data_IF_981983097154
#
_entry.id   IF_981983097154
#
_cell.length_a   1.000
_cell.length_b   1.000
_cell.length_c   1.000
_cell.angle_alpha   90.00
_cell.angle_beta   90.00
_cell.angle_gamma   90.00
#
_symmetry.space_group_name_H-M   'P 1'
#
loop_
_entity.id
_entity.type
_entity.pdbx_description
1 polymer ?
#
# COMPACT_ATOMS: atom_id res chain seq x y z
N UNK A 1 -9.44 -5.56 28.73
CA UNK A 1 -9.87 -5.42 27.61
C UNK A 1 -9.65 -5.23 26.41
N UNK A 2 -8.65 -4.82 26.02
CA UNK A 2 -8.29 -4.15 24.78
C UNK A 2 -9.04 -4.53 23.72
N UNK A 3 -10.05 -3.28 23.40
CA UNK A 3 -11.22 -3.58 22.29
C UNK A 3 -9.60 -3.20 20.84
N UNK A 4 -9.59 -4.69 20.20
CA UNK A 4 -8.13 -3.77 19.20
C UNK A 4 -9.59 -3.44 17.95
N UNK A 5 -9.73 -2.24 17.59
CA UNK A 5 -10.25 -1.23 16.62
C UNK A 5 -9.53 -1.58 14.95
N UNK A 6 -10.36 -2.44 14.57
CA UNK A 6 -10.44 -3.23 12.75
C UNK A 6 -9.85 -2.02 11.93
N UNK A 7 -10.85 -1.03 11.85
CA UNK A 7 -10.31 0.28 10.91
C UNK A 7 -11.27 1.51 11.63
N UNK A 8 -10.82 2.47 10.90
CA UNK A 8 -11.85 4.01 11.48
C UNK A 8 -13.11 3.74 10.36
N UNK A 9 -12.89 3.17 9.65
CA UNK A 9 -13.82 2.88 8.50
C UNK A 9 -13.66 1.38 7.78
N UNK A 10 -14.57 1.25 7.89
CA UNK A 10 -14.79 -0.35 7.78
C UNK A 10 -16.23 -0.63 7.37
N UNK A 11 -16.24 -1.70 5.45
CA UNK A 11 -17.13 -1.82 4.87
C UNK A 11 -17.21 -3.64 5.26
N UNK A 12 -18.71 -4.26 5.51
CA UNK A 12 -18.29 -5.61 6.02
C UNK A 12 -19.20 -6.22 4.92
N UNK A 13 -19.21 -6.82 3.65
CA UNK A 13 -20.01 -7.45 3.03
C UNK A 13 -21.10 -6.68 2.64
N UNK A 14 -20.72 -5.32 2.34
CA UNK A 14 -21.55 -3.90 1.33
C UNK A 14 -21.29 -4.09 0.10
N UNK A 15 -21.85 -3.26 -0.32
CA UNK A 15 -21.95 -2.38 -1.52
C UNK A 15 -22.25 -1.02 -1.32
N UNK A 16 -21.47 -0.59 -1.14
CA UNK A 16 -21.46 1.28 -1.27
C UNK A 16 -20.36 2.02 -1.26
N UNK A 17 -20.50 3.64 -1.15
CA UNK A 17 -19.35 4.25 -1.79
C UNK A 17 -19.19 4.76 -0.93
N UNK A 18 -17.65 5.19 -0.24
CA UNK A 18 -17.32 6.10 0.64
C UNK A 18 -16.65 7.05 0.04
N UNK A 19 -16.69 8.12 -0.42
CA UNK A 19 -16.01 9.32 -0.74
C UNK A 19 -15.45 10.57 0.54
N UNK A 20 -14.08 10.37 0.37
CA UNK A 20 -13.19 11.44 0.76
C UNK A 20 -13.38 12.50 -0.13
N UNK A 21 -13.89 13.92 0.29
CA UNK A 21 -13.97 14.80 -0.53
C UNK A 21 -12.66 15.82 -0.14
N UNK A 22 -12.71 16.54 -0.69
CA UNK A 22 -11.82 17.74 -1.14
C UNK A 22 -11.60 18.52 0.51
N UNK A 23 -10.07 18.09 1.07
CA UNK A 23 -9.83 18.51 2.43
C UNK A 23 -10.69 17.77 3.28
N UNK A 24 -10.85 16.25 3.01
CA UNK A 24 -11.69 15.30 4.14
C UNK A 24 -10.15 14.42 4.37
N UNK A 25 -9.60 14.27 5.89
CA UNK A 25 -8.33 14.07 6.57
C UNK A 25 -8.82 12.61 7.64
N UNK A 26 -8.06 11.25 7.29
CA UNK A 26 -7.47 10.53 8.07
C UNK A 26 -6.77 10.66 8.67
N UNK A 27 -6.08 10.65 9.74
CA UNK A 27 -4.92 11.05 10.61
C UNK A 27 -4.59 10.08 11.64
N UNK A 28 -3.16 10.23 11.79
CA UNK A 28 -3.13 9.25 13.24
C UNK A 28 -3.36 8.07 14.01
N UNK A 29 -3.72 7.22 12.83
CA UNK A 29 -4.46 6.03 13.25
C UNK A 29 -3.52 4.69 13.69
N UNK A 30 -3.14 4.30 14.57
CA UNK A 30 -2.88 3.52 15.20
C UNK A 30 -2.92 2.05 15.30
N UNK A 31 -4.39 1.75 14.59
CA UNK A 31 -5.18 0.16 14.18
C UNK A 31 -4.69 -0.73 13.08
N UNK A 32 -5.34 -1.22 12.80
CA UNK A 32 -5.05 -2.48 11.17
C UNK A 32 -4.80 -1.56 10.58
N UNK A 33 -5.91 -0.63 10.20
CA UNK A 33 -6.27 0.10 9.02
C UNK A 33 -6.57 0.99 9.05
N UNK A 34 -6.81 2.41 8.41
CA UNK A 34 -7.31 3.62 8.79
C UNK A 34 -8.75 3.50 7.94
N UNK A 35 -8.77 2.45 6.99
CA UNK A 35 -10.09 2.21 6.19
C UNK A 35 -10.17 0.63 5.69
N UNK A 36 -10.79 -0.53 5.82
CA UNK A 36 -11.08 -1.48 5.27
C UNK A 36 -11.72 -1.80 4.63
N UNK A 37 -11.75 -2.47 3.35
CA UNK A 37 -13.20 -2.64 2.52
C UNK A 37 -13.14 -3.89 2.36
N UNK A 38 -14.00 -4.69 3.00
CA UNK A 38 -14.43 -5.87 2.45
C UNK A 38 -15.66 -6.45 1.07
N UNK A 39 -15.65 -4.85 0.58
CA UNK A 39 -16.59 -4.90 -0.41
C UNK A 39 -17.30 -3.61 -0.78
N UNK A 40 -17.54 -2.99 -2.01
CA UNK A 40 -17.89 -1.40 -1.95
C UNK A 40 -16.77 -0.68 -2.66
N UNK A 41 -16.69 0.50 -2.40
CA UNK A 41 -15.79 1.40 -3.08
C UNK A 41 -15.68 2.66 -2.36
N UNK A 42 -14.25 3.14 -2.06
CA UNK A 42 -13.50 4.04 -1.61
C UNK A 42 -12.98 5.06 -2.71
N UNK A 43 -13.44 6.39 -2.98
CA UNK A 43 -13.12 6.93 -3.60
C UNK A 43 -12.32 8.62 -2.51
N UNK A 44 -11.16 8.66 -3.16
CA UNK A 44 -10.75 10.07 -2.74
C UNK A 44 -10.43 11.01 -4.04
N UNK A 45 -10.50 12.36 -3.79
CA UNK A 45 -10.67 13.37 -4.53
C UNK A 45 -9.36 14.02 -4.51
N UNK A 46 -9.54 15.06 -5.20
CA UNK A 46 -8.60 15.93 -4.96
C UNK A 46 -8.30 16.72 -3.23
N UNK A 47 -7.29 16.57 -2.50
CA UNK A 47 -7.29 17.37 -1.61
C UNK A 47 -7.37 16.27 -0.14
N UNK A 48 -8.00 15.24 -0.32
CA UNK A 48 -8.32 14.41 0.54
C UNK A 48 -6.82 13.46 0.84
N UNK A 49 -6.86 12.86 2.31
CA UNK A 49 -5.93 12.57 2.62
C UNK A 49 -5.91 11.62 3.73
N UNK A 50 -5.06 10.24 3.87
CA UNK A 50 -5.21 9.23 4.81
C UNK A 50 -3.47 9.31 5.05
N UNK A 51 -3.03 9.81 6.34
CA UNK A 51 -2.00 10.24 6.82
C UNK A 51 -1.56 9.32 7.69
N UNK A 52 -0.26 9.36 8.13
CA UNK A 52 0.25 9.05 9.22
C UNK A 52 0.23 7.81 9.96
N UNK A 53 -0.69 7.06 9.55
CA UNK A 53 -1.19 5.29 9.80
C UNK A 53 -0.18 4.93 10.57
N UNK A 54 0.11 4.05 11.34
CA UNK A 54 1.29 2.63 11.69
C UNK A 54 0.41 1.79 12.30
N UNK A 55 1.22 0.76 11.57
CA UNK A 55 0.52 -0.69 11.89
C UNK A 55 1.04 -0.78 13.47
N UNK A 56 0.01 -1.30 13.86
CA UNK A 56 0.03 -1.71 15.40
C UNK A 56 0.62 -2.81 15.86
N UNK A 57 1.75 -2.88 16.15
CA UNK A 57 2.40 -3.88 16.61
C UNK A 57 1.69 -4.85 17.61
N UNK A 58 0.31 -4.30 18.33
CA UNK A 58 0.27 -5.29 18.97
C UNK A 58 -0.64 -6.73 18.30
N UNK A 59 -0.77 -6.23 16.97
CA UNK A 59 -1.11 -7.75 16.33
C UNK A 59 -0.55 -8.78 16.00
N UNK A 60 0.77 -8.70 16.54
CA UNK A 60 1.58 -9.71 16.79
C UNK A 60 0.71 -11.26 17.81
N UNK A 61 -0.27 -11.07 17.31
CA UNK A 61 -1.06 -12.53 18.30
C UNK A 61 0.43 -13.44 18.31
N UNK A 62 -0.30 -14.38 19.43
CA UNK A 62 0.53 -15.26 19.99
C UNK A 62 1.03 -16.67 18.80
N UNK A 63 -0.30 -16.56 18.01
CA UNK A 63 -0.09 -17.55 16.96
C UNK A 63 0.87 -17.30 15.58
N UNK A 64 1.60 -16.08 15.62
CA UNK A 64 2.15 -16.10 14.28
C UNK A 64 1.40 -15.21 13.29
N UNK A 65 0.23 -15.29 13.73
CA UNK A 65 -0.88 -14.82 12.32
C UNK A 65 -0.84 -13.51 12.54
N UNK A 66 -0.63 -12.93 11.34
CA UNK A 66 -0.91 -11.50 11.32
C UNK A 66 -1.67 -10.97 10.55
N UNK A 67 -2.80 -10.29 10.85
CA UNK A 67 -3.98 -9.09 10.15
C UNK A 67 -2.94 -8.55 9.05
N UNK A 68 -3.01 -8.22 7.73
CA UNK A 68 -2.86 -7.94 6.79
C UNK A 68 -2.84 -6.09 7.26
N UNK A 69 -2.18 -5.08 7.74
CA UNK A 69 -1.77 -4.10 8.30
C UNK A 69 -1.61 -3.29 6.89
N UNK A 70 -2.04 -2.00 6.34
CA UNK A 70 -2.18 -1.00 5.38
C UNK A 70 -3.14 0.24 5.54
N UNK A 71 -2.79 1.89 5.49
CA UNK A 71 -3.65 2.12 6.10
C UNK A 71 -4.92 2.50 5.00
N UNK A 72 -4.60 2.17 3.52
CA UNK A 72 -6.07 0.92 2.86
C UNK A 72 -5.92 -0.52 3.20
N UNK A 73 -6.68 -1.14 3.37
CA UNK A 73 -7.19 -2.43 3.00
C UNK A 73 -8.26 -3.14 2.37
N UNK A 74 -7.58 -3.39 1.13
CA UNK A 74 -8.89 -4.26 0.53
C UNK A 74 -8.85 -5.45 0.17
N UNK A 75 -9.81 -6.12 0.70
CA UNK A 75 -10.27 -7.31 0.99
C UNK A 75 -11.33 -8.00 -0.20
N UNK A 76 -11.33 -7.49 -1.51
CA UNK A 76 -12.31 -7.39 -2.38
C UNK A 76 -13.08 -5.89 -2.77
N UNK A 77 -12.71 -4.88 -1.61
CA UNK A 77 -13.58 -4.02 -2.46
C UNK A 77 -12.20 -3.13 -3.27
N UNK A 78 -13.15 -1.80 -3.88
CA UNK A 78 -12.20 -1.26 -4.71
C UNK A 78 -11.91 0.81 -4.26
N UNK A 79 -10.47 0.39 -4.31
CA UNK A 79 -9.94 2.12 -4.24
C UNK A 79 -9.83 3.14 -5.55
N UNK A 80 -10.56 4.12 -5.93
CA UNK A 80 -10.48 5.30 -6.97
C UNK A 80 -9.78 6.21 -6.49
N UNK A 81 -8.76 6.43 -6.49
CA UNK A 81 -7.66 7.73 -6.36
C UNK A 81 -7.91 8.81 -7.33
N UNK A 82 -9.02 9.58 -7.52
CA UNK A 82 -9.12 10.89 -8.73
C UNK A 82 -7.84 11.57 -8.14
N UNK A 83 -7.19 11.57 -7.08
CA UNK A 83 -6.08 12.57 -6.49
C UNK A 83 -6.25 12.08 -5.07
N UNK A 84 -5.89 13.05 -4.12
CA UNK A 84 -5.41 13.04 -2.89
C UNK A 84 -4.12 12.34 -2.60
N UNK A 85 -4.15 12.16 -1.40
CA UNK A 85 -2.88 11.44 -0.59
C UNK A 85 -2.64 10.70 0.56
N UNK A 86 -2.17 9.30 0.37
CA UNK A 86 -1.88 8.12 1.21
C UNK A 86 -0.56 7.99 1.71
N UNK A 87 -0.23 8.26 3.34
CA UNK A 87 1.13 8.26 3.46
C UNK A 87 1.90 9.24 4.76
N UNK A 88 3.07 9.37 4.38
CA UNK A 88 3.36 9.99 5.83
C UNK A 88 3.24 11.77 5.00
N UNK A 89 3.04 12.88 5.94
CA UNK A 89 2.73 14.13 5.75
C UNK A 89 4.00 14.94 6.28
N UNK A 90 4.31 15.92 5.53
CA UNK A 90 5.71 17.16 6.03
C UNK A 90 6.62 16.64 6.44
N UNK A 91 7.65 15.50 6.20
CA UNK A 91 8.47 15.10 6.90
C UNK A 91 8.05 13.97 8.52
N UNK A 92 7.09 13.87 8.49
CA UNK A 92 6.38 12.64 9.06
C UNK A 92 6.35 11.45 8.08
N UNK A 93 7.14 10.42 8.28
CA UNK A 93 7.18 8.46 7.41
C UNK A 93 6.11 8.15 8.20
N UNK A 94 5.19 7.32 7.26
CA UNK A 94 4.21 6.48 7.44
C UNK A 94 4.79 5.06 7.67
N UNK A 95 4.94 4.40 8.76
CA UNK A 95 5.16 3.41 9.23
C UNK A 95 4.26 2.38 8.28
N UNK A 96 4.69 1.82 7.93
CA UNK A 96 3.85 0.35 7.23
C UNK A 96 3.51 0.16 5.87
N UNK A 97 2.33 -0.10 5.26
CA UNK A 97 1.71 -0.25 3.91
C UNK A 97 0.77 1.00 3.84
N UNK A 98 1.20 1.78 2.77
CA UNK A 98 -0.11 2.42 2.46
C UNK A 98 -1.06 1.69 1.89
N UNK A 99 -0.79 1.03 0.68
CA UNK A 99 -2.02 0.20 0.39
C UNK A 99 -1.78 -1.12 0.19
N UNK A 100 -2.44 -2.28 0.91
CA UNK A 100 -2.93 -3.68 0.90
C UNK A 100 -3.95 -4.00 0.17
N UNK A 101 -3.83 -5.08 -0.81
CA UNK A 101 -5.27 -5.53 -1.58
C UNK A 101 -4.71 -6.65 -1.53
N UNK A 102 -5.82 -7.53 -1.10
CA UNK A 102 -5.96 -8.41 -0.71
C UNK A 102 -7.40 -9.14 -1.41
N UNK A 103 -7.15 -9.48 -2.67
CA UNK A 103 -7.92 -9.60 -3.61
C UNK A 103 -9.12 -8.48 -4.20
N UNK A 104 -8.43 -7.03 -4.18
CA UNK A 104 -9.24 -5.89 -4.12
C UNK A 104 -8.78 -5.09 -5.51
N UNK A 105 -9.39 -4.05 -6.06
CA UNK A 105 -8.64 -3.41 -7.19
C UNK A 105 -8.53 -1.91 -6.94
N UNK A 106 -7.58 -1.50 -7.53
CA UNK A 106 -7.10 0.02 -6.86
C UNK A 106 -6.85 0.57 -8.00
N UNK A 107 -6.95 1.97 -8.28
CA UNK A 107 -7.03 2.87 -9.71
C UNK A 107 -6.34 4.31 -8.72
N UNK A 108 -4.84 4.18 -8.71
CA UNK A 108 -4.22 5.18 -8.32
C UNK A 108 -4.35 6.56 -9.14
N UNK A 109 -4.72 7.40 -8.89
CA UNK A 109 -4.72 8.36 -9.74
C UNK A 109 -3.74 10.20 -8.95
N UNK A 110 -3.84 9.55 -7.53
CA UNK A 110 -3.38 10.19 -6.57
C UNK A 110 -1.88 10.13 -6.28
N UNK A 111 -1.54 10.23 -4.81
CA UNK A 111 -0.22 10.17 -4.37
C UNK A 111 -0.02 9.57 -2.84
N UNK A 112 1.38 8.11 -2.92
CA UNK A 112 1.63 7.62 -2.01
C UNK A 112 2.99 8.14 -1.76
N UNK A 113 2.94 8.41 -0.56
CA UNK A 113 3.95 8.87 -0.41
C UNK A 113 4.83 9.13 1.24
N UNK A 114 6.18 9.02 1.16
CA UNK A 114 6.80 8.93 2.65
C UNK A 114 6.24 7.76 3.53
N UNK A 115 6.57 6.57 2.78
CA UNK A 115 6.48 5.35 3.89
C UNK A 115 7.66 5.11 4.30
N UNK A 116 7.97 4.53 5.05
CA UNK A 116 9.24 3.75 5.52
C UNK A 116 8.68 2.25 6.35
N UNK A 117 10.03 1.66 6.52
CA UNK A 117 9.83 0.50 6.77
C UNK A 117 11.01 0.56 7.92
N UNK A 118 10.61 0.00 8.95
CA UNK A 118 11.23 0.07 10.36
C UNK A 118 12.27 -1.60 10.42
N UNK A 119 13.15 -1.77 11.01
CA UNK A 119 14.12 -2.65 11.41
C UNK A 119 13.12 -3.75 12.13
N UNK A 120 12.47 -3.20 12.88
CA UNK A 120 11.10 -4.06 13.93
C UNK A 120 9.98 -4.44 13.21
N UNK A 121 9.66 -4.38 12.20
CA UNK A 121 8.87 -5.52 11.48
C UNK A 121 8.82 -6.32 11.44
N UNK A 122 7.84 -7.44 11.86
CA UNK A 122 7.65 -9.13 11.91
C UNK A 122 7.91 -9.44 10.02
N UNK A 123 9.08 -10.03 9.96
CA UNK A 123 8.86 -10.41 8.36
C UNK A 123 9.11 -9.66 7.24
N UNK A 124 9.80 -8.58 7.33
CA UNK A 124 9.91 -7.60 6.72
C UNK A 124 8.79 -7.26 5.83
N UNK A 125 7.95 -7.13 6.29
CA UNK A 125 6.42 -6.38 5.07
C UNK A 125 6.21 -4.86 5.34
N UNK A 126 6.65 -4.10 6.22
CA UNK A 126 6.76 -2.63 6.56
C UNK A 126 7.47 -1.67 5.36
N UNK A 127 7.19 -0.71 5.29
CA UNK A 127 7.88 -0.15 3.83
C UNK A 127 7.22 0.14 2.78
N UNK A 128 6.44 -0.83 2.58
CA UNK A 128 5.60 -0.51 1.24
C UNK A 128 4.63 -0.37 0.63
N UNK A 129 4.83 0.90 -0.24
CA UNK A 129 3.85 1.27 -1.32
C UNK A 129 2.67 1.00 -1.53
N UNK A 130 3.05 0.00 -2.27
CA UNK A 130 1.65 -0.98 -2.51
C UNK A 130 1.89 -2.25 -2.56
N UNK A 131 1.11 -3.21 -1.68
CA UNK A 131 1.38 -4.77 -1.40
C UNK A 131 0.06 -5.67 -2.09
N UNK A 132 0.22 -6.49 -3.17
CA UNK A 132 -0.76 -7.06 -3.73
C UNK A 132 -0.44 -8.54 -3.68
N UNK A 133 -1.95 -9.10 -3.32
CA UNK A 133 -2.40 -10.57 -2.73
C UNK A 133 -3.47 -10.88 -3.00
N UNK A 134 -3.70 -12.13 -3.62
CA UNK A 134 -4.47 -13.05 -4.08
C UNK A 134 -5.34 -12.20 -5.05
N UNK A 135 -4.94 -12.39 -5.84
CA UNK A 135 -5.39 -11.78 -7.27
C UNK A 135 -5.97 -10.17 -6.87
N UNK A 136 -5.25 -9.43 -6.24
CA UNK A 136 -5.49 -8.05 -6.26
C UNK A 136 -4.60 -7.55 -7.10
N UNK A 137 -5.00 -6.05 -7.49
CA UNK A 137 -4.94 -5.52 -9.28
C UNK A 137 -4.44 -4.18 -8.57
N UNK A 138 -3.49 -3.32 -8.97
CA UNK A 138 -3.58 -2.04 -9.33
C UNK A 138 -3.09 -1.61 -10.72
N UNK A 139 -3.58 -0.06 -10.57
CA UNK A 139 -3.28 0.31 -11.98
C UNK A 139 -2.54 2.05 -11.33
N UNK A 140 -1.56 2.24 -11.70
CA UNK A 140 -0.96 3.89 -11.38
C UNK A 140 -1.71 4.61 -12.70
N UNK A 141 -2.24 5.44 -12.50
CA UNK A 141 -2.70 5.94 -13.66
C UNK A 141 -2.08 7.16 -14.00
N UNK A 142 -2.07 7.34 -14.89
CA UNK A 142 -1.05 8.84 -15.24
C UNK A 142 -0.97 9.95 -15.05
N UNK A 143 -1.72 10.11 -13.83
CA UNK A 143 -1.80 11.63 -12.57
C UNK A 143 -1.29 10.36 -11.34
N UNK A 144 -1.40 9.58 -11.51
CA UNK A 144 -0.36 8.63 -10.28
C UNK A 144 1.11 8.64 -9.98
N UNK A 145 1.25 8.87 -8.50
CA UNK A 145 2.86 8.97 -8.08
C UNK A 145 2.84 8.15 -6.44
N UNK A 146 4.17 7.58 -6.86
CA UNK A 146 4.74 6.86 -5.96
C UNK A 146 5.93 7.76 -5.49
N UNK A 147 6.30 8.04 -4.42
CA UNK A 147 7.47 8.54 -4.22
C UNK A 147 7.72 8.55 -2.88
N UNK A 148 9.04 8.95 -2.26
CA UNK A 148 9.75 8.71 -0.80
C UNK A 148 9.45 7.43 0.10
N UNK A 149 9.88 6.41 -0.72
CA UNK A 149 9.78 4.97 0.11
C UNK A 149 11.17 4.44 0.54
N UNK A 150 11.01 4.51 1.93
CA UNK A 150 12.41 3.99 2.67
C UNK A 150 12.26 2.85 3.72
N UNK A 151 13.38 2.43 3.68
CA UNK A 151 13.84 1.16 4.76
C UNK A 151 14.97 0.73 5.17
N UNK A 152 15.42 0.36 6.28
CA UNK A 152 16.15 0.48 7.17
C UNK A 152 16.61 -1.25 7.14
N UNK A 153 15.92 -2.50 6.85
CA UNK A 153 16.54 -3.57 6.33
C UNK A 153 16.34 -4.27 5.59
N UNK A 154 17.07 -5.26 5.45
CA UNK A 154 16.69 -6.52 4.50
C UNK A 154 15.07 -7.10 3.92
N UNK A 155 14.77 -6.46 4.93
CA UNK A 155 13.03 -7.06 4.39
C UNK A 155 12.72 -6.55 3.59
N UNK A 156 11.71 -6.97 3.00
CA UNK A 156 11.08 -6.74 1.67
C UNK A 156 10.41 -5.18 1.69
N UNK A 157 11.10 -3.99 2.21
CA UNK A 157 10.90 -2.69 1.90
C UNK A 157 10.83 -2.34 0.22
N UNK A 158 9.87 -1.69 -0.20
CA UNK A 158 9.75 -1.85 -1.90
C UNK A 158 8.34 -0.78 -2.07
N UNK A 159 8.34 -0.24 -3.30
CA UNK A 159 7.33 0.56 -3.70
C UNK A 159 6.33 -0.41 -3.68
N UNK A 160 6.48 -1.35 -4.47
CA UNK A 160 5.26 -2.48 -4.76
C UNK A 160 5.64 -4.01 -4.49
N UNK A 161 5.11 -4.56 -4.25
CA UNK A 161 4.96 -6.28 -3.83
C UNK A 161 3.90 -6.65 -4.58
N UNK A 162 4.27 -7.71 -4.93
CA UNK A 162 3.06 -8.54 -5.20
C UNK A 162 3.05 -10.15 -5.32
N UNK A 163 2.54 -10.66 -5.31
CA UNK A 163 2.06 -11.75 -5.10
C UNK A 163 0.84 -12.50 -5.48
N UNK A 164 0.85 -13.02 -6.62
CA UNK A 164 0.26 -13.29 -7.61
C UNK A 164 -1.04 -12.29 -8.81
N UNK A 165 -0.42 -11.19 -8.54
CA UNK A 165 -1.28 -10.07 -8.55
C UNK A 165 -0.35 -9.22 -10.07
N UNK A 166 -1.39 -8.38 -10.37
CA UNK A 166 -1.45 -7.61 -11.65
C UNK A 166 -0.99 -6.12 -11.42
N UNK A 167 0.17 -5.63 -11.62
CA UNK A 167 0.19 -4.12 -11.51
C UNK A 167 0.58 -3.54 -13.17
N UNK A 168 0.09 -2.07 -12.86
CA UNK A 168 0.56 -1.41 -14.22
C UNK A 168 0.34 0.08 -14.05
N UNK A 169 1.31 0.62 -14.33
CA UNK A 169 1.45 2.10 -14.95
C UNK A 169 1.30 2.35 -15.76
N UNK A 170 0.47 3.56 -15.86
CA UNK A 170 0.19 4.16 -17.32
C UNK A 170 1.38 5.25 -17.77
N UNK A 171 1.18 5.81 -18.72
CA UNK A 171 2.50 6.96 -19.61
C UNK A 171 1.44 7.90 -18.66
N UNK A 172 2.73 9.05 -17.89
CA UNK A 172 2.17 10.28 -17.19
C UNK A 172 2.60 10.04 -15.74
N UNK A 173 2.39 8.90 -15.28
CA UNK A 173 2.66 8.05 -14.10
C UNK A 173 4.68 8.26 -13.83
N UNK A 174 4.55 8.38 -12.03
CA UNK A 174 5.75 8.60 -11.81
C UNK A 174 6.50 7.04 -10.80
N UNK A 175 7.26 7.04 -10.95
CA UNK A 175 7.64 6.41 -9.29
C UNK A 175 9.23 7.01 -8.90
N UNK A 176 9.25 7.72 -7.81
CA UNK A 176 10.74 8.06 -7.62
C UNK A 176 11.32 8.27 -6.13
N UNK A 177 12.24 8.61 -5.52
CA UNK A 177 12.84 8.63 -4.55
C UNK A 177 12.82 7.40 -3.77
N UNK A 178 12.80 6.19 -4.04
CA UNK A 178 12.49 4.50 -3.73
C UNK A 178 14.30 4.37 -3.15
N UNK A 179 14.32 4.59 -2.14
CA UNK A 179 15.42 4.12 -1.30
C UNK A 179 15.47 2.89 0.10
N UNK A 180 14.96 2.02 -0.76
CA UNK A 180 14.68 0.42 0.04
C UNK A 180 15.62 -0.87 -0.52
N UNK A 181 15.07 -1.95 0.10
CA UNK A 181 15.62 -3.04 -0.32
C UNK A 181 15.55 -3.25 -1.61
N UNK A 182 14.41 -2.95 -2.32
CA UNK A 182 14.02 -3.10 -3.53
C UNK A 182 13.03 -2.16 -4.35
N UNK A 183 12.80 -1.73 -5.70
CA UNK A 183 12.05 -0.91 -6.58
C UNK A 183 10.41 -1.57 -6.63
N UNK A 184 10.74 -3.33 -6.58
CA UNK A 184 9.46 -3.97 -7.02
C UNK A 184 9.89 -5.12 -6.37
N UNK A 185 9.12 -6.02 -5.87
CA UNK A 185 9.66 -7.30 -5.40
C UNK A 185 7.94 -8.33 -5.88
N UNK A 186 8.43 -9.05 -6.66
CA UNK A 186 7.97 -10.49 -7.24
C UNK A 186 7.96 -11.58 -6.24
N UNK A 187 6.82 -11.87 -5.54
CA UNK A 187 6.58 -13.04 -4.71
C UNK A 187 6.10 -14.01 -5.24
N UNK A 188 6.63 -15.36 -5.91
CA UNK A 188 6.01 -16.64 -6.21
C UNK A 188 6.37 -17.56 -5.77
N UNK A 189 6.06 -17.64 -4.68
CA UNK A 189 6.06 -19.13 -3.71
C UNK A 189 5.75 -19.84 -3.78
N UNK A 190 4.39 -19.88 -4.62
CA UNK A 190 3.35 -21.10 -5.12
C UNK A 190 3.61 -21.41 -6.34
N UNK A 191 3.79 -22.76 -6.99
CA UNK A 191 4.07 -23.70 -7.87
C UNK A 191 2.78 -23.55 -8.64
N UNK A 192 1.36 -22.75 -8.26
CA UNK A 192 0.38 -22.38 -9.25
C UNK A 192 0.72 -21.69 -10.61
N UNK A 193 0.50 -22.48 -11.46
CA UNK A 193 0.64 -21.53 -12.76
C UNK A 193 -0.30 -20.60 -13.13
N UNK A 194 -0.49 -19.06 -12.18
CA UNK A 194 -1.04 -18.04 -12.17
C UNK A 194 -0.03 -17.02 -13.07
N UNK A 195 -0.23 -16.76 -14.16
CA UNK A 195 0.69 -15.56 -14.63
C UNK A 195 0.20 -14.16 -14.26
N UNK A 196 1.52 -13.61 -13.40
CA UNK A 196 0.75 -12.15 -13.37
C UNK A 196 1.71 -11.80 -13.99
N UNK A 197 1.48 -10.09 -14.30
CA UNK A 197 2.07 -9.06 -15.21
C UNK A 197 2.64 -7.79 -14.76
N UNK A 198 3.52 -7.15 -14.48
CA UNK A 198 4.21 -5.88 -13.95
C UNK A 198 4.29 -5.17 -15.04
N UNK A 199 3.43 -4.53 -15.59
CA UNK A 199 3.34 -3.12 -17.11
C UNK A 199 3.99 -2.36 -16.79
N UNK A 200 4.80 -1.82 -16.65
CA UNK A 200 5.40 -0.33 -16.29
C UNK A 200 5.85 0.66 -17.63
N UNK A 201 4.66 1.56 -17.42
CA UNK A 201 4.63 2.80 -19.14
C UNK A 201 4.79 4.37 -18.37
N UNK A 202 5.46 4.27 -16.99
CA UNK A 202 5.47 5.03 -16.21
C UNK A 202 6.65 6.07 -16.26
N UNK A 203 7.25 6.89 -16.01
CA UNK A 203 8.21 7.06 -15.46
C UNK A 203 9.10 6.96 -14.07
N UNK A 204 10.18 6.14 -14.12
CA UNK A 204 10.91 5.61 -12.71
C UNK A 204 12.17 6.64 -12.28
N UNK A 205 12.59 6.84 -11.48
CA UNK A 205 14.03 7.90 -11.47
C UNK A 205 14.14 8.16 -9.67
N UNK A 206 15.34 8.16 -9.48
CA UNK A 206 16.11 8.58 -8.03
C UNK A 206 15.81 7.47 -7.30
N UNK A 207 15.95 6.40 -7.63
CA UNK A 207 15.61 5.14 -7.52
C UNK A 207 17.01 4.47 -6.86
N UNK A 208 17.26 4.19 -5.56
CA UNK A 208 18.34 3.21 -5.22
C UNK A 208 17.97 2.35 -4.40
N UNK A 209 18.81 0.87 -4.74
CA UNK A 209 18.72 -0.66 -3.86
C UNK A 209 20.03 -0.94 -2.80
N UNK A 210 19.73 -0.64 -1.69
CA UNK A 210 20.90 -0.74 -0.72
C UNK A 210 21.99 -1.97 -1.19
N UNK A 211 21.37 -3.05 -1.93
CA UNK A 211 22.27 -4.67 -1.59
C UNK A 211 21.50 -5.60 -2.21
N UNK A 212 20.63 -5.42 -2.87
CA UNK A 212 20.10 -6.22 -4.26
C UNK A 212 19.57 -5.33 -5.50
N UNK A 213 18.94 -5.97 -6.51
CA UNK A 213 18.77 -5.59 -7.93
C UNK A 213 17.47 -4.82 -7.32
N UNK A 214 17.17 -3.46 -8.26
CA UNK A 214 15.91 -3.08 -7.97
C UNK A 214 14.70 -3.90 -8.48
N UNK A 215 14.87 -4.79 -9.17
CA UNK A 215 13.75 -6.03 -9.77
C UNK A 215 14.37 -7.50 -8.81
N UNK A 216 13.65 -7.79 -8.40
CA UNK A 216 13.70 -9.02 -7.89
C UNK A 216 12.39 -10.32 -7.87
N UNK A 217 12.48 -11.14 -9.05
CA UNK A 217 11.57 -11.96 -8.79
C UNK A 217 11.81 -13.78 -7.85
#
# INVERSE_FOLDING_TARGET
TSIVQDAIIATYNGMGTITLGDGAELRNYGGMSAVRLSGGELIMEGGSAILDTTENEREKGASGSFGPAGAVWLQGGILTMNGGTIGGDKGVMMNGRALYADGGTANIGGTIQNIHGTDAAWQGQNGVAVHLRSHGEATLASTGEITNVTGTNAGNNCAIWTQFCNFTTKAGSKISHVDGFQLLYFDDLDNNNYSHEVYLNGTISECASGSASLLRS
#
